data_IF_054239396065
#
_entry.id   IF_054239396065
#
_cell.length_a   1.000
_cell.length_b   1.000
_cell.length_c   1.000
_cell.angle_alpha   90.00
_cell.angle_beta   90.00
_cell.angle_gamma   90.00
#
_symmetry.space_group_name_H-M   'P 1'
#
loop_
_entity.id
_entity.type
_entity.pdbx_description
1 polymer ?
#
# COMPACT_ATOMS: atom_id res chain seq x y z
N UNK A 1 4.58 -16.68 17.09
CA UNK A 1 5.09 -16.93 15.64
C UNK A 1 6.86 -16.78 15.63
N UNK A 2 7.43 -17.54 15.26
CA UNK A 2 8.97 -17.36 15.36
C UNK A 2 9.33 -16.56 13.82
N UNK A 3 9.58 -15.46 13.79
CA UNK A 3 10.22 -14.42 12.50
C UNK A 3 11.57 -14.43 12.10
N UNK A 4 12.44 -15.00 11.43
CA UNK A 4 13.86 -14.43 10.97
C UNK A 4 14.03 -13.33 9.87
N UNK A 5 13.98 -11.93 10.04
CA UNK A 5 14.29 -10.85 8.93
C UNK A 5 15.91 -10.76 9.02
N UNK A 6 15.92 -10.66 7.65
CA UNK A 6 17.63 -11.09 7.24
C UNK A 6 17.71 -9.41 6.20
N UNK A 7 18.59 -8.18 6.91
CA UNK A 7 18.59 -7.08 6.37
C UNK A 7 17.78 -6.23 7.34
N UNK A 8 18.84 -5.65 7.61
CA UNK A 8 18.37 -4.34 8.42
C UNK A 8 18.52 -3.01 7.84
N UNK A 9 18.35 -3.10 6.66
CA UNK A 9 18.07 -1.66 5.70
C UNK A 9 16.56 -1.25 5.92
N UNK A 10 15.79 -0.59 5.04
CA UNK A 10 14.92 0.31 5.29
C UNK A 10 13.62 -0.41 5.31
N UNK A 11 13.19 -1.50 4.30
CA UNK A 11 11.93 -2.70 4.76
C UNK A 11 11.98 -3.42 5.85
N UNK A 12 13.56 -4.08 6.09
CA UNK A 12 13.41 -4.77 7.20
C UNK A 12 13.72 -4.35 8.89
N UNK A 13 14.08 -2.81 8.65
CA UNK A 13 13.90 -2.12 9.66
C UNK A 13 12.63 -1.71 10.04
N UNK A 14 11.74 -1.14 9.29
CA UNK A 14 10.56 -0.91 9.57
C UNK A 14 9.44 -2.16 9.51
N UNK A 15 9.92 -3.00 9.17
CA UNK A 15 9.39 -4.94 9.76
C UNK A 15 9.18 -4.99 10.94
N UNK A 16 10.65 -5.27 11.09
CA UNK A 16 11.06 -5.92 13.25
C UNK A 16 10.02 -4.19 13.80
N UNK A 17 9.94 -2.84 13.47
CA UNK A 17 9.38 -2.47 14.52
C UNK A 17 8.07 -2.63 14.33
N UNK A 18 7.15 -3.05 12.96
CA UNK A 18 5.66 -3.07 12.85
C UNK A 18 5.47 -4.67 13.83
N UNK A 19 6.30 -5.65 13.67
CA UNK A 19 5.97 -7.03 14.37
C UNK A 19 6.62 -6.85 15.73
N UNK A 20 6.87 -6.16 16.19
CA UNK A 20 7.72 -5.81 17.81
C UNK A 20 6.57 -5.95 18.56
N UNK A 21 5.68 -4.99 18.11
CA UNK A 21 3.82 -4.44 18.68
C UNK A 21 3.66 -5.84 18.84
N UNK A 22 3.27 -6.82 18.32
CA UNK A 22 2.27 -7.95 18.14
C UNK A 22 3.73 -9.13 18.70
N UNK A 23 3.03 -9.54 19.46
CA UNK A 23 3.20 -11.02 20.35
C UNK A 23 4.30 -11.73 19.68
N UNK A 24 5.28 -11.54 18.71
CA UNK A 24 5.78 -12.61 17.82
C UNK A 24 7.42 -12.61 18.62
N UNK A 25 8.22 -13.57 18.31
CA UNK A 25 9.00 -13.69 18.08
C UNK A 25 10.01 -13.59 17.49
N UNK A 26 10.78 -12.61 17.20
CA UNK A 26 11.62 -11.70 15.89
C UNK A 26 13.12 -11.58 15.66
N UNK A 27 13.71 -12.01 15.32
CA UNK A 27 15.35 -12.03 14.93
C UNK A 27 15.74 -11.80 13.78
N UNK A 28 16.63 -10.48 13.58
CA UNK A 28 16.78 -9.33 13.06
C UNK A 28 18.52 -9.88 12.76
N UNK A 29 18.41 -9.67 11.57
CA UNK A 29 19.97 -10.42 11.36
C UNK A 29 20.68 -9.22 10.37
N UNK A 30 21.78 -8.93 10.30
CA UNK A 30 22.69 -8.11 9.37
C UNK A 30 24.29 -7.93 9.58
N UNK A 31 24.63 -7.62 8.73
CA UNK A 31 26.17 -7.73 8.79
C UNK A 31 26.47 -6.73 9.31
N UNK A 32 25.56 -5.23 9.44
CA UNK A 32 26.62 -4.18 10.10
C UNK A 32 25.74 -3.75 11.54
N UNK A 33 26.38 -4.02 12.41
CA UNK A 33 26.28 -3.70 13.88
C UNK A 33 25.80 -2.32 14.12
N UNK A 34 26.13 -1.45 12.87
CA UNK A 34 25.82 -0.73 13.66
C UNK A 34 23.75 -0.02 12.93
N UNK A 35 23.73 -0.82 11.85
CA UNK A 35 21.91 -0.41 11.58
C UNK A 35 21.66 -1.52 12.55
N UNK A 36 22.07 -2.41 13.02
CA UNK A 36 21.28 -3.29 13.87
C UNK A 36 20.86 -2.08 15.25
N UNK A 37 21.51 -1.64 15.97
CA UNK A 37 21.55 -0.37 16.66
C UNK A 37 20.91 0.17 16.53
N UNK A 38 20.61 0.67 15.56
CA UNK A 38 19.90 1.64 15.04
C UNK A 38 18.32 1.54 15.12
N UNK A 39 17.61 0.42 15.33
CA UNK A 39 16.60 -0.05 15.77
C UNK A 39 15.99 0.67 17.08
N UNK A 40 16.82 0.96 17.91
CA UNK A 40 16.34 0.94 19.43
C UNK A 40 16.49 -0.19 20.27
N UNK A 41 16.18 0.41 21.56
CA UNK A 41 15.86 -0.35 22.42
C UNK A 41 14.21 -0.67 22.97
N UNK A 42 13.80 0.04 22.14
CA UNK A 42 12.07 0.28 21.90
C UNK A 42 11.44 -1.27 21.32
N UNK A 43 11.93 -1.69 20.86
CA UNK A 43 11.61 -3.11 20.08
C UNK A 43 11.97 -4.64 20.68
N UNK A 44 10.99 -5.10 21.06
CA UNK A 44 11.08 -6.60 21.69
C UNK A 44 11.72 -7.35 20.80
N UNK A 45 12.80 -7.29 20.50
CA UNK A 45 13.33 -8.23 19.10
C UNK A 45 14.97 -8.64 19.61
N UNK A 46 15.18 -10.23 18.49
CA UNK A 46 16.86 -10.17 19.28
C UNK A 46 17.63 -9.94 17.69
N UNK A 47 18.82 -8.96 18.04
CA UNK A 47 19.49 -8.78 17.02
C UNK A 47 20.75 -9.74 16.83
N UNK A 48 21.28 -9.55 15.40
CA UNK A 48 22.18 -10.90 15.10
C UNK A 48 22.99 -10.12 14.02
N UNK A 49 24.16 -10.14 14.43
CA UNK A 49 25.38 -9.66 13.36
C UNK A 49 26.02 -10.97 12.64
N UNK A 50 25.49 -11.02 11.51
CA UNK A 50 26.35 -12.22 10.51
C UNK A 50 25.80 -12.03 8.78
N UNK A 51 26.27 -12.24 8.11
CA UNK A 51 25.92 -12.53 6.97
C UNK A 51 24.59 -13.71 6.61
N UNK A 52 23.44 -12.85 6.04
CA UNK A 52 22.34 -13.96 5.82
C UNK A 52 22.55 -14.88 4.71
N UNK A 53 23.69 -15.43 4.44
CA UNK A 53 23.73 -16.31 3.47
C UNK A 53 25.11 -17.28 4.26
N UNK A 54 25.31 -16.97 5.94
CA UNK A 54 25.85 -17.56 6.47
C UNK A 54 25.42 -19.41 6.98
N UNK A 55 25.65 -20.29 6.94
CA UNK A 55 24.47 -21.53 7.28
C UNK A 55 24.77 -21.34 9.21
N UNK A 56 25.99 -20.85 9.73
CA UNK A 56 26.50 -21.25 11.26
C UNK A 56 25.42 -19.51 11.58
N UNK A 57 25.51 -18.56 11.07
CA UNK A 57 24.02 -17.69 11.13
C UNK A 57 23.06 -18.21 11.60
N UNK A 58 22.41 -18.36 10.22
CA UNK A 58 21.05 -19.29 10.01
C UNK A 58 20.41 -20.05 11.23
N UNK A 59 22.03 -20.83 11.65
CA UNK A 59 21.40 -21.99 12.37
C UNK A 59 21.56 -21.29 14.02
N UNK A 60 22.37 -20.24 14.25
CA UNK A 60 22.36 -19.99 15.29
C UNK A 60 20.79 -19.17 15.89
N UNK A 61 20.64 -18.18 14.46
CA UNK A 61 18.95 -17.57 14.36
C UNK A 61 18.19 -18.54 14.74
N UNK A 62 18.32 -19.96 14.97
CA UNK A 62 17.09 -20.78 14.94
C UNK A 62 16.24 -20.70 13.87
N UNK A 63 17.19 -20.63 12.72
CA UNK A 63 16.11 -21.31 11.25
C UNK A 63 15.11 -22.24 11.14
N UNK A 64 15.58 -23.18 11.56
CA UNK A 64 15.01 -24.51 11.85
C UNK A 64 13.78 -24.57 12.33
N UNK A 65 13.25 -24.00 13.26
CA UNK A 65 12.11 -23.61 14.19
C UNK A 65 11.48 -22.35 13.32
N UNK A 66 11.73 -21.36 12.37
CA UNK A 66 11.49 -20.39 11.82
C UNK A 66 9.70 -20.62 11.31
N UNK A 67 9.03 -20.18 11.33
CA UNK A 67 7.57 -19.91 11.10
C UNK A 67 7.54 -19.46 9.72
N UNK A 68 8.23 -18.03 9.63
CA UNK A 68 8.32 -17.23 8.29
C UNK A 68 9.66 -16.73 8.45
N UNK A 69 10.71 -16.46 7.43
CA UNK A 69 11.96 -16.36 6.79
C UNK A 69 11.92 -15.18 5.71
N UNK A 70 12.34 -13.63 6.14
CA UNK A 70 12.24 -12.76 5.80
C UNK A 70 13.48 -12.07 4.79
N UNK A 71 13.80 -12.35 3.60
CA UNK A 71 15.29 -11.63 3.06
C UNK A 71 14.98 -10.38 2.37
N UNK A 72 15.46 -9.19 2.93
CA UNK A 72 15.00 -7.87 2.59
C UNK A 72 16.44 -7.06 2.53
N UNK A 73 17.30 -7.97 2.11
CA UNK A 73 18.46 -6.85 2.02
C UNK A 73 18.60 -5.84 0.71
N UNK A 74 19.36 -5.16 0.07
CA UNK A 74 19.33 -4.87 -1.07
C UNK A 74 19.95 -5.47 -2.48
N UNK A 75 21.05 -6.47 -2.31
CA UNK A 75 21.00 -7.29 -3.00
C UNK A 75 19.79 -8.32 -3.56
N UNK A 76 19.04 -8.87 -4.62
CA UNK A 76 18.58 -9.85 -4.64
C UNK A 76 18.80 -10.78 -5.07
N UNK A 77 20.18 -11.49 -5.03
CA UNK A 77 21.13 -12.62 -4.97
C UNK A 77 21.10 -13.10 -3.81
N UNK A 78 21.26 -12.46 -2.69
CA UNK A 78 21.73 -12.53 -1.05
C UNK A 78 20.19 -13.03 -0.65
N UNK A 79 19.26 -12.39 -1.17
CA UNK A 79 17.76 -12.74 -0.93
C UNK A 79 17.10 -13.94 -1.40
N UNK A 80 17.53 -14.48 -2.53
CA UNK A 80 17.33 -15.39 -3.43
C UNK A 80 18.08 -16.67 -1.95
N UNK A 81 19.46 -16.41 -1.71
CA UNK A 81 19.98 -17.28 -1.76
C UNK A 81 19.77 -17.58 -0.06
N UNK A 82 19.78 -16.42 0.79
CA UNK A 82 19.47 -16.56 1.85
C UNK A 82 17.90 -17.06 2.20
N UNK A 83 17.04 -16.86 1.37
CA UNK A 83 16.02 -17.79 1.58
C UNK A 83 15.79 -19.26 0.94
N UNK A 84 16.57 -19.88 0.04
CA UNK A 84 16.91 -21.01 -0.35
C UNK A 84 17.12 -21.82 0.89
N UNK A 85 18.83 -20.99 1.45
CA UNK A 85 19.26 -21.49 2.51
C UNK A 85 18.23 -21.97 3.72
N UNK A 86 17.12 -20.80 4.32
CA UNK A 86 16.25 -21.12 5.48
C UNK A 86 15.30 -21.83 5.45
N UNK A 87 14.89 -21.88 3.70
CA UNK A 87 13.92 -23.59 3.88
C UNK A 87 14.71 -24.96 3.98
N UNK A 88 15.96 -25.06 3.30
CA UNK A 88 16.18 -25.85 3.50
C UNK A 88 17.03 -26.51 5.23
N UNK A 89 17.06 -25.28 5.68
CA UNK A 89 17.43 -25.48 6.89
C UNK A 89 16.15 -26.27 7.86
N UNK A 90 14.90 -26.07 7.91
CA UNK A 90 14.01 -26.14 8.04
C UNK A 90 12.51 -24.97 8.45
N UNK A 91 12.85 -23.68 7.84
CA UNK A 91 11.81 -22.47 7.71
C UNK A 91 10.81 -22.96 6.69
N UNK A 92 9.81 -22.75 7.55
CA UNK A 92 8.76 -23.14 7.24
C UNK A 92 8.07 -22.47 6.20
N UNK A 93 7.98 -21.07 5.77
CA UNK A 93 7.58 -20.18 4.91
C UNK A 93 9.03 -19.18 4.55
N UNK A 94 9.28 -18.82 3.27
CA UNK A 94 10.25 -18.12 2.73
C UNK A 94 9.49 -16.86 2.28
N UNK A 95 10.23 -15.69 2.32
CA UNK A 95 9.87 -14.49 1.65
C UNK A 95 11.75 -14.08 0.81
N UNK A 96 11.69 -13.42 -0.33
CA UNK A 96 12.66 -12.59 -0.78
C UNK A 96 12.24 -11.75 -1.49
N UNK A 97 12.73 -10.48 -0.82
CA UNK A 97 12.82 -9.29 -2.14
C UNK A 97 13.45 -9.51 -3.56
N UNK A 98 12.94 -9.01 -4.64
CA UNK A 98 13.66 -9.21 -5.73
C UNK A 98 13.90 -7.57 -6.44
N UNK A 99 14.33 -7.45 -7.26
CA UNK A 99 14.38 -6.34 -8.15
C UNK A 99 14.15 -6.68 -9.65
N UNK A 100 14.63 -8.06 -10.14
CA UNK A 100 14.60 -8.35 -11.76
C UNK A 100 12.75 -8.30 -11.78
N UNK A 101 12.32 -7.67 -12.40
CA UNK A 101 11.44 -8.02 -13.17
C UNK A 101 10.41 -9.60 -13.97
N UNK A 102 11.41 -9.98 -14.27
CA UNK A 102 11.39 -11.33 -14.69
C UNK A 102 10.75 -12.49 -14.29
N UNK A 103 11.16 -12.34 -12.49
CA UNK A 103 10.64 -13.14 -11.57
C UNK A 103 9.40 -13.13 -11.25
N UNK A 104 8.48 -11.66 -11.55
CA UNK A 104 7.29 -11.64 -11.28
C UNK A 104 6.83 -12.34 -11.79
N UNK A 105 7.34 -13.07 -13.28
CA UNK A 105 6.11 -13.69 -14.32
C UNK A 105 5.75 -15.16 -13.61
N UNK A 106 4.97 -15.33 -13.89
CA UNK A 106 4.12 -16.49 -13.43
C UNK A 106 4.88 -17.89 -13.32
N UNK A 107 5.70 -17.99 -14.74
CA UNK A 107 6.68 -19.60 -14.60
C UNK A 107 7.66 -19.07 -13.62
N UNK A 108 7.89 -17.80 -13.50
CA UNK A 108 9.24 -17.73 -12.64
C UNK A 108 9.05 -17.99 -11.07
N UNK A 109 7.75 -17.72 -11.08
CA UNK A 109 7.19 -17.80 -9.17
C UNK A 109 7.34 -19.24 -9.00
N UNK A 110 6.42 -19.86 -10.15
CA UNK A 110 6.57 -21.12 -9.83
C UNK A 110 7.87 -21.87 -9.78
N UNK A 111 8.88 -21.65 -10.85
CA UNK A 111 10.65 -21.89 -10.31
C UNK A 111 11.12 -21.64 -9.13
N UNK A 112 10.69 -20.70 -8.33
CA UNK A 112 11.36 -20.27 -7.07
C UNK A 112 10.55 -20.93 -5.92
N UNK A 113 9.40 -21.05 -6.68
CA UNK A 113 8.70 -21.97 -5.63
C UNK A 113 9.15 -23.30 -5.10
N UNK A 114 9.85 -23.92 -6.36
CA UNK A 114 10.28 -25.46 -6.53
C UNK A 114 11.64 -25.41 -5.71
N UNK A 115 12.38 -23.91 -5.77
CA UNK A 115 13.33 -23.81 -5.06
C UNK A 115 13.07 -23.61 -3.79
N UNK A 116 11.88 -23.54 -3.07
CA UNK A 116 11.66 -23.42 -1.72
C UNK A 116 11.02 -21.75 -1.15
N UNK A 117 11.31 -21.00 -2.25
CA UNK A 117 10.88 -19.73 -1.90
C UNK A 117 9.50 -19.33 -1.92
N UNK A 118 8.41 -19.44 -0.94
CA UNK A 118 7.52 -19.48 -1.05
C UNK A 118 6.77 -18.09 -1.83
N UNK A 119 7.40 -16.75 -1.59
CA UNK A 119 6.78 -15.81 -2.37
C UNK A 119 8.19 -14.75 -2.45
N UNK A 120 8.04 -14.33 -3.98
CA UNK A 120 8.61 -13.06 -4.56
C UNK A 120 8.18 -11.69 -3.84
N UNK A 121 8.83 -10.72 -3.38
CA UNK A 121 8.80 -9.36 -3.30
C UNK A 121 9.36 -8.24 -4.56
N UNK A 122 8.58 -7.52 -5.17
CA UNK A 122 8.85 -6.14 -5.58
C UNK A 122 8.69 -5.81 -5.33
N UNK A 123 9.03 -4.76 -4.66
CA UNK A 123 8.45 -3.28 -3.93
C UNK A 123 8.10 -1.90 -4.55
N UNK A 124 9.14 -1.90 -5.31
CA UNK A 124 8.97 -1.05 -6.55
C UNK A 124 7.49 -1.37 -7.87
N UNK A 125 7.37 -2.80 -7.90
CA UNK A 125 6.20 -2.86 -9.33
C UNK A 125 5.33 -2.73 -7.90
N UNK A 126 4.91 -2.80 -6.74
CA UNK A 126 3.79 -2.61 -6.14
C UNK A 126 3.43 -1.32 -5.86
N UNK A 127 4.92 -0.28 -5.58
CA UNK A 127 4.22 0.90 -5.58
C UNK A 127 4.03 1.57 -7.13
N UNK A 128 4.50 0.95 -8.08
CA UNK A 128 4.19 1.15 -9.66
C UNK A 128 2.35 1.04 -9.71
N UNK A 129 2.02 -0.03 -8.96
CA UNK A 129 0.93 -0.40 -9.28
C UNK A 129 -0.32 0.98 -8.47
N UNK A 130 0.60 1.08 -7.14
CA UNK A 130 -0.59 2.17 -5.94
C UNK A 130 -0.29 3.79 -7.11
N UNK A 131 0.81 4.01 -7.27
CA UNK A 131 0.58 5.12 -8.13
C UNK A 131 -0.20 5.23 -9.27
N UNK A 132 -0.11 4.04 -10.44
CA UNK A 132 -1.25 4.16 -11.39
C UNK A 132 -2.66 3.86 -10.82
N UNK A 133 -3.20 3.28 -10.12
CA UNK A 133 -4.23 3.44 -9.09
C UNK A 133 -5.05 4.97 -8.94
N UNK A 134 -3.77 5.62 -8.52
CA UNK A 134 -3.99 7.13 -7.90
C UNK A 134 -4.76 7.41 -9.09
N UNK A 135 -3.47 7.82 -10.47
CA UNK A 135 -3.45 8.44 -11.13
C UNK A 135 -5.05 8.06 -12.10
N UNK A 136 -5.56 6.83 -11.84
CA UNK A 136 -6.75 6.60 -12.80
C UNK A 136 -8.20 7.90 -12.22
N UNK A 137 -7.82 8.83 -10.75
CA UNK A 137 -8.64 9.44 -10.48
C UNK A 137 -8.14 10.46 -9.88
N UNK A 138 -7.86 11.90 -10.67
CA UNK A 138 -7.81 12.98 -10.15
C UNK A 138 -7.78 13.30 -8.66
N UNK A 139 -9.28 13.14 -8.77
CA UNK A 139 -10.07 13.69 -7.69
C UNK A 139 -10.16 12.55 -6.07
N UNK A 140 -9.21 11.67 -5.85
CA UNK A 140 -9.15 10.43 -5.11
C UNK A 140 -7.72 10.44 -4.90
N UNK A 141 -7.58 10.18 -3.66
CA UNK A 141 -6.52 10.23 -2.99
C UNK A 141 -5.83 8.69 -2.82
N UNK A 142 -6.58 8.28 -2.70
CA UNK A 142 -6.13 6.21 -2.48
C UNK A 142 -7.41 5.87 -3.01
N UNK A 143 -7.27 4.54 -4.00
CA UNK A 143 -8.12 3.90 -4.70
C UNK A 143 -7.22 2.74 -4.18
N UNK A 144 -8.58 1.62 -3.85
CA UNK A 144 -7.62 0.53 -3.73
C UNK A 144 -9.45 -0.74 -4.47
N UNK A 145 -8.53 -1.58 -5.74
CA UNK A 145 -9.92 -2.51 -6.34
C UNK A 145 -9.71 -3.32 -5.74
N UNK A 146 -10.58 -4.26 -5.45
CA UNK A 146 -10.99 -5.58 -5.07
C UNK A 146 -11.64 -6.35 -5.99
N UNK A 147 -11.24 -7.79 -6.59
CA UNK A 147 -11.84 -8.70 -7.34
C UNK A 147 -11.95 -7.70 -8.72
N UNK A 148 -11.21 -7.14 -9.94
CA UNK A 148 -11.14 -6.36 -10.48
C UNK A 148 -11.93 -4.98 -10.59
N UNK A 149 -12.58 -5.18 -9.25
CA UNK A 149 -13.04 -3.72 -8.90
C UNK A 149 -14.95 -4.19 -8.77
N UNK A 150 -15.09 -5.43 -8.67
CA UNK A 150 -16.35 -5.62 -8.09
C UNK A 150 -16.58 -4.38 -7.16
N UNK A 151 -15.81 -4.85 -5.76
CA UNK A 151 -15.85 -3.55 -5.16
C UNK A 151 -14.54 -2.52 -4.96
N UNK A 152 -14.92 -1.66 -4.78
CA UNK A 152 -13.82 -0.18 -4.85
C UNK A 152 -13.87 0.43 -3.62
N UNK A 153 -12.79 0.72 -2.50
CA UNK A 153 -12.04 1.81 -1.91
C UNK A 153 -11.37 3.26 -2.27
N UNK A 154 -12.27 4.13 -1.99
CA UNK A 154 -11.54 5.33 -1.86
C UNK A 154 -11.68 6.40 -1.29
N UNK A 155 -10.29 6.58 -1.05
CA UNK A 155 -10.15 7.43 0.12
C UNK A 155 -10.23 8.93 -0.82
N UNK A 156 -11.04 10.14 -0.03
CA UNK A 156 -11.10 11.31 -0.76
C UNK A 156 -11.00 12.21 0.52
N UNK A 157 -10.63 13.28 -0.05
CA UNK A 157 -10.49 14.30 1.06
C UNK A 157 -11.77 15.58 0.81
N UNK A 158 -12.25 15.72 1.98
CA UNK A 158 -13.13 16.24 1.40
C UNK A 158 -12.95 17.69 1.42
N UNK A 159 -13.55 18.71 0.66
CA UNK A 159 -13.91 20.00 0.43
C UNK A 159 -15.16 20.70 1.05
N UNK A 160 -15.13 22.00 0.78
CA UNK A 160 -16.89 23.04 0.79
C UNK A 160 -17.82 22.63 -0.26
N UNK A 161 -17.07 21.73 -1.42
CA UNK A 161 -17.94 21.07 -2.49
C UNK A 161 -19.00 20.16 -1.95
N UNK A 162 -18.26 19.16 -1.29
CA UNK A 162 -18.79 18.56 -0.46
C UNK A 162 -20.62 18.19 0.12
N UNK A 163 -21.28 17.99 -0.75
CA UNK A 163 -22.81 17.89 0.08
C UNK A 163 -23.11 17.46 1.22
N UNK A 164 -22.14 16.33 1.87
CA UNK A 164 -22.65 15.94 2.32
C UNK A 164 -22.44 15.82 4.12
N UNK A 165 -21.50 17.03 3.93
CA UNK A 165 -21.10 17.57 5.36
C UNK A 165 -21.75 17.54 6.19
N UNK A 166 -21.21 17.48 7.78
CA UNK A 166 -21.91 18.07 8.89
C UNK A 166 -23.22 16.86 9.14
N UNK A 167 -23.61 15.91 8.57
CA UNK A 167 -24.33 15.46 8.49
C UNK A 167 -24.20 14.00 9.34
N UNK A 168 -25.12 13.25 10.52
CA UNK A 168 -24.56 12.09 10.99
C UNK A 168 -25.11 10.69 9.84
N UNK A 169 -23.78 10.16 9.34
CA UNK A 169 -23.99 9.03 8.16
C UNK A 169 -25.49 8.41 9.04
N UNK A 170 -25.60 8.26 9.81
CA UNK A 170 -27.37 7.45 9.63
C UNK A 170 -28.49 7.74 8.71
N UNK A 171 -28.05 9.27 8.99
CA UNK A 171 -28.94 10.03 7.51
C UNK A 171 -28.46 10.49 6.53
N UNK A 172 -27.64 9.93 5.91
CA UNK A 172 -27.01 9.93 4.59
C UNK A 172 -26.52 8.87 3.97
N UNK A 173 -26.28 7.57 4.87
CA UNK A 173 -25.89 6.22 4.00
C UNK A 173 -26.74 5.04 5.11
N UNK A 174 -28.30 4.81 4.21
CA UNK A 174 -28.83 3.62 4.71
C UNK A 174 -27.79 2.31 4.30
N UNK A 175 -29.01 1.36 4.34
CA UNK A 175 -28.57 -0.25 4.14
C UNK A 175 -28.34 -0.81 2.89
N UNK A 176 -29.32 0.50 1.71
CA UNK A 176 -29.16 0.03 0.63
C UNK A 176 -28.67 1.15 -0.39
N UNK A 177 -27.82 1.93 0.31
CA UNK A 177 -27.03 2.87 -0.33
C UNK A 177 -26.14 2.49 -1.01
N UNK A 178 -25.40 3.52 -1.93
CA UNK A 178 -24.50 2.77 -3.21
C UNK A 178 -23.01 3.00 -2.12
N UNK A 179 -22.85 2.94 -1.41
CA UNK A 179 -21.58 3.31 -0.41
C UNK A 179 -21.39 3.65 0.86
N UNK A 180 -20.28 2.75 1.72
CA UNK A 180 -20.23 2.65 2.85
C UNK A 180 -19.09 3.33 3.74
N UNK A 181 -18.64 4.63 4.18
CA UNK A 181 -18.04 5.08 4.97
C UNK A 181 -17.30 4.25 5.89
N UNK A 182 -16.13 3.87 5.47
CA UNK A 182 -15.41 3.05 6.32
C UNK A 182 -14.55 3.37 7.04
N UNK A 183 -13.73 4.48 7.10
CA UNK A 183 -12.79 5.14 7.99
C UNK A 183 -12.79 6.46 7.78
N UNK A 184 -11.95 7.12 8.96
CA UNK A 184 -12.18 8.62 8.58
C UNK A 184 -10.76 9.24 9.17
N UNK A 185 -10.00 9.91 8.37
CA UNK A 185 -8.90 10.43 9.06
C UNK A 185 -9.60 12.26 8.80
N UNK A 186 -8.75 12.51 10.47
CA UNK A 186 -9.59 13.72 10.75
C UNK A 186 -7.84 14.24 11.42
N UNK A 187 -7.53 15.42 11.04
CA UNK A 187 -6.54 15.55 11.67
C UNK A 187 -5.36 14.15 12.11
N UNK A 188 -4.81 14.37 12.89
CA UNK A 188 -3.90 13.07 14.00
C UNK A 188 -4.95 11.76 14.18
N UNK A 189 -5.75 11.75 14.05
CA UNK A 189 -7.19 10.99 14.90
C UNK A 189 -7.82 10.74 13.44
N UNK A 190 -7.71 8.55 13.83
CA UNK A 190 -8.68 7.87 12.70
C UNK A 190 -9.91 7.25 13.44
N UNK A 191 -10.65 7.14 12.76
CA UNK A 191 -12.18 7.45 13.48
C UNK A 191 -12.28 5.90 12.24
N UNK A 192 -13.32 4.80 13.44
CA UNK A 192 -14.10 4.19 12.69
C UNK A 192 -15.53 4.13 12.60
N UNK A 193 -16.04 5.24 12.19
CA UNK A 193 -17.64 5.78 11.99
C UNK A 193 -18.54 4.53 12.51
N UNK A 194 -19.19 5.44 13.26
CA UNK A 194 -20.57 4.60 13.43
C UNK A 194 -21.75 5.80 13.11
N UNK A 195 -23.19 5.10 13.30
CA UNK A 195 -24.09 5.74 12.40
C UNK A 195 -24.26 7.57 12.87
N UNK A 196 -23.68 8.05 14.02
CA UNK A 196 -23.83 9.04 14.59
C UNK A 196 -23.11 10.00 14.03
N UNK A 197 -21.81 9.34 13.64
CA UNK A 197 -20.28 10.12 13.29
C UNK A 197 -20.77 11.41 12.34
N UNK A 198 -20.36 12.18 11.55
CA UNK A 198 -20.55 12.94 10.96
C UNK A 198 -18.98 13.27 9.88
N UNK A 199 -19.15 13.45 8.37
CA UNK A 199 -17.83 13.54 8.09
C UNK A 199 -17.91 15.49 8.08
N UNK A 200 -16.50 15.54 7.87
CA UNK A 200 -16.27 16.89 8.60
C UNK A 200 -15.63 17.48 6.97
N UNK A 201 -15.42 18.98 7.38
CA UNK A 201 -14.59 19.75 6.45
C UNK A 201 -13.09 19.51 6.31
N UNK A 202 -12.31 18.73 5.30
CA UNK A 202 -10.91 18.28 5.54
C UNK A 202 -10.58 17.17 5.63
N UNK A 203 -11.79 16.41 6.05
CA UNK A 203 -11.76 14.56 6.37
C UNK A 203 -10.69 13.90 5.05
N UNK A 204 -9.93 12.77 5.47
CA UNK A 204 -9.94 12.05 4.53
C UNK A 204 -11.30 10.61 4.97
N UNK A 205 -12.27 10.96 4.13
CA UNK A 205 -12.62 9.75 4.53
C UNK A 205 -12.75 8.62 3.50
N UNK A 206 -13.07 7.40 3.66
CA UNK A 206 -12.28 6.14 3.09
C UNK A 206 -14.17 5.99 2.57
N UNK A 207 -14.29 5.97 1.47
CA UNK A 207 -15.48 5.17 0.88
C UNK A 207 -15.52 3.51 0.41
N UNK A 208 -15.96 2.93 0.87
CA UNK A 208 -16.48 1.46 -0.33
C UNK A 208 -17.46 1.84 -1.05
N UNK A 209 -17.34 1.08 -2.03
CA UNK A 209 -18.45 0.77 -2.73
C UNK A 209 -18.49 -0.25 -4.38
N UNK A 210 -19.26 -0.13 -5.17
CA UNK A 210 -18.73 -0.93 -6.35
C UNK A 210 -18.57 -0.14 -7.31
N UNK A 211 -17.69 -0.64 -8.20
CA UNK A 211 -17.46 0.24 -9.87
C UNK A 211 -18.75 1.42 -10.45
N UNK A 212 -20.02 0.70 -10.39
CA UNK A 212 -21.13 1.39 -11.51
C UNK A 212 -21.63 2.42 -10.26
N UNK A 213 -21.33 2.80 -9.18
CA UNK A 213 -21.70 4.18 -8.06
C UNK A 213 -20.61 4.81 -7.76
N UNK A 214 -19.10 4.94 -8.62
CA UNK A 214 -17.75 6.28 -8.94
C UNK A 214 -18.72 7.10 -9.17
N UNK A 215 -19.53 7.33 -10.38
CA UNK A 215 -20.02 8.76 -10.25
C UNK A 215 -20.89 9.32 -9.14
N UNK A 216 -21.62 8.59 -8.82
CA UNK A 216 -22.67 8.97 -7.66
C UNK A 216 -21.57 9.60 -6.73
N UNK A 217 -20.62 8.96 -5.77
CA UNK A 217 -19.95 9.52 -4.88
C UNK A 217 -18.92 10.79 -5.37
N UNK A 218 -18.39 10.92 -6.76
CA UNK A 218 -18.01 12.32 -7.23
C UNK A 218 -18.96 13.15 -7.30
N UNK A 219 -19.93 12.93 -7.46
CA UNK A 219 -21.11 14.00 -7.65
C UNK A 219 -21.10 14.61 -5.86
N UNK A 220 -21.90 13.83 -4.94
CA UNK A 220 -21.80 14.04 -3.54
C UNK A 220 -20.64 14.74 -2.54
N UNK A 221 -19.58 14.45 -3.47
CA UNK A 221 -18.29 14.70 -2.44
C UNK A 221 -17.83 15.90 -3.69
N UNK A 222 -18.59 16.69 -4.43
CA UNK A 222 -18.35 17.79 -5.53
C UNK A 222 -17.33 17.78 -5.83
N UNK A 223 -16.58 16.66 -6.85
CA UNK A 223 -15.86 16.32 -7.46
C UNK A 223 -16.01 16.57 -8.93
N UNK A 224 -17.14 16.60 -9.39
CA UNK A 224 -17.49 16.61 -10.99
C UNK A 224 -16.67 17.18 -11.85
N UNK A 225 -16.17 18.30 -11.52
CA UNK A 225 -15.14 19.19 -12.23
C UNK A 225 -13.79 18.97 -12.93
N UNK A 226 -13.42 17.86 -11.67
CA UNK A 226 -11.84 17.20 -11.85
C UNK A 226 -11.65 16.61 -13.39
N UNK A 227 -11.36 16.89 -13.70
CA UNK A 227 -10.51 16.19 -15.04
C UNK A 227 -9.90 14.73 -15.05
N UNK A 228 -10.17 14.12 -16.11
CA UNK A 228 -9.45 12.64 -15.66
C UNK A 228 -7.74 12.64 -16.10
N UNK A 229 -6.77 12.19 -15.77
CA UNK A 229 -5.59 12.50 -15.89
C UNK A 229 -5.12 11.41 -17.09
N UNK A 230 -4.36 12.39 -18.18
CA UNK A 230 -4.26 12.19 -19.98
C UNK A 230 -2.72 12.07 -19.76
N UNK A 231 -2.03 13.28 -18.89
CA UNK A 231 -0.92 13.91 -19.10
C UNK A 231 -0.25 13.67 -17.71
N UNK A 232 0.70 13.23 -17.63
CA UNK A 232 1.25 12.89 -16.54
C UNK A 232 3.30 13.49 -16.80
N UNK A 233 3.59 14.38 -15.37
CA UNK A 233 4.52 14.57 -15.74
C UNK A 233 5.72 13.97 -14.31
N UNK A 234 6.82 13.10 -14.44
CA UNK A 234 7.22 12.74 -13.44
C UNK A 234 8.56 13.11 -12.85
N UNK A 235 8.72 13.63 -11.98
CA UNK A 235 10.50 13.63 -11.75
C UNK A 235 11.06 12.74 -10.78
N UNK A 236 12.60 12.29 -11.78
CA UNK A 236 13.18 11.28 -10.84
C UNK A 236 12.99 10.01 -12.06
N UNK A 237 14.09 9.36 -12.78
CA UNK A 237 13.47 8.12 -13.66
C UNK A 237 14.07 6.87 -12.93
N UNK A 238 14.08 7.23 -11.79
CA UNK A 238 14.26 5.66 -10.57
C UNK A 238 13.69 3.85 -11.36
N UNK A 239 13.80 3.18 -10.87
CA UNK A 239 13.23 1.94 -10.89
C UNK A 239 11.38 1.83 -10.59
N UNK A 240 10.90 2.80 -9.71
CA UNK A 240 9.51 2.42 -9.59
C UNK A 240 8.84 3.81 -10.57
N UNK A 241 9.64 4.72 -11.44
CA UNK A 241 9.22 5.51 -12.21
C UNK A 241 9.08 4.64 -13.72
N UNK A 242 9.90 3.31 -14.23
CA UNK A 242 10.41 2.57 -15.15
C UNK A 242 8.59 1.75 -15.06
N UNK A 243 8.57 1.35 -13.63
CA UNK A 243 7.25 0.09 -13.55
C UNK A 243 6.18 1.02 -13.56
N UNK A 244 5.93 2.28 -12.92
CA UNK A 244 4.72 3.03 -13.25
C UNK A 244 4.52 2.87 -14.48
N UNK A 245 5.48 3.87 -15.56
CA UNK A 245 5.56 4.25 -16.85
C UNK A 245 5.15 2.94 -17.73
N UNK A 246 5.36 1.92 -18.11
CA UNK A 246 5.17 0.67 -18.54
C UNK A 246 3.93 -0.19 -18.13
N UNK A 247 3.50 0.38 -17.15
CA UNK A 247 2.10 -0.29 -16.76
C UNK A 247 1.13 0.96 -16.65
N UNK A 248 1.57 2.04 -17.11
CA UNK A 248 0.55 3.67 -17.58
C UNK A 248 -0.66 2.96 -18.47
N UNK A 249 -1.92 3.14 -18.11
CA UNK A 249 -3.21 3.00 -19.04
C UNK A 249 -2.65 3.62 -20.39
N UNK A 250 -3.11 3.33 -21.71
CA UNK A 250 -2.48 3.27 -22.89
C UNK A 250 -3.20 4.55 -23.27
N UNK A 251 -3.83 5.53 -22.54
CA UNK A 251 -4.53 6.97 -22.90
C UNK A 251 -3.83 7.35 -22.48
N UNK A 252 -2.77 7.50 -21.34
CA UNK A 252 -2.06 8.41 -21.01
C UNK A 252 -0.34 8.40 -21.51
N UNK A 253 -0.15 9.93 -21.62
CA UNK A 253 1.16 10.33 -21.77
C UNK A 253 1.95 10.82 -20.64
N UNK A 254 3.14 10.75 -21.02
CA UNK A 254 3.90 10.69 -19.42
C UNK A 254 5.41 11.50 -20.02
N UNK A 255 5.61 12.37 -19.34
CA UNK A 255 7.09 12.90 -18.96
C UNK A 255 7.95 12.63 -18.09
N UNK A 256 9.17 12.03 -18.76
CA UNK A 256 9.87 11.98 -17.42
C UNK A 256 11.02 13.03 -17.34
N UNK A 257 11.83 13.97 -16.00
CA UNK A 257 12.38 14.97 -16.08
C UNK A 257 13.58 14.01 -14.80
N UNK A 258 14.84 13.71 -15.44
CA UNK A 258 15.77 13.22 -15.30
C UNK A 258 17.02 13.99 -15.13
N UNK A 259 17.71 13.79 -13.67
CA UNK A 259 19.14 15.16 -14.13
C UNK A 259 20.42 13.91 -14.35
N UNK A 260 20.24 13.10 -14.38
CA UNK A 260 21.26 11.73 -14.42
C UNK A 260 21.42 11.47 -16.16
N UNK A 261 22.61 11.75 -16.92
CA UNK A 261 22.43 12.12 -18.24
C UNK A 261 22.72 10.42 -19.03
N UNK A 262 23.50 9.20 -18.20
CA UNK A 262 23.39 8.38 -18.54
C UNK A 262 21.86 7.16 -18.06
N UNK A 263 21.45 8.00 -16.95
CA UNK A 263 19.94 7.33 -16.65
C UNK A 263 19.10 7.95 -17.76
N UNK A 264 19.17 9.38 -18.67
CA UNK A 264 18.26 9.00 -19.52
C UNK A 264 18.11 8.74 -20.64
N UNK A 265 19.39 8.35 -21.16
CA UNK A 265 19.65 7.35 -22.37
C UNK A 265 19.57 6.01 -21.66
N UNK A 266 19.64 5.42 -20.61
CA UNK A 266 18.93 3.81 -20.17
C UNK A 266 17.17 3.95 -20.61
N UNK A 267 16.82 5.41 -19.89
CA UNK A 267 15.39 5.40 -20.03
C UNK A 267 14.77 5.22 -21.81
N UNK A 268 15.33 6.32 -22.81
CA UNK A 268 14.95 5.67 -24.04
C UNK A 268 15.18 5.06 -24.65
N UNK A 269 16.22 4.18 -23.81
CA UNK A 269 16.48 2.62 -24.76
C UNK A 269 15.18 2.06 -23.95
N UNK A 270 14.55 1.93 -22.76
CA UNK A 270 13.85 1.16 -22.10
C UNK A 270 12.42 1.28 -22.08
N UNK A 271 12.10 2.61 -22.54
CA UNK A 271 10.76 2.87 -22.63
C UNK A 271 10.36 3.35 -24.00
N UNK A 272 8.74 3.49 -24.06
CA UNK A 272 8.46 3.58 -25.23
C UNK A 272 8.03 5.17 -25.63
N UNK A 273 9.10 5.40 -26.41
CA UNK A 273 8.90 6.82 -27.17
C UNK A 273 8.10 7.56 -28.11
N UNK A 274 7.18 6.70 -28.35
CA UNK A 274 5.56 7.24 -28.41
C UNK A 274 4.87 7.64 -27.35
N UNK A 275 5.01 7.03 -26.03
CA UNK A 275 4.04 7.60 -25.57
C UNK A 275 5.07 7.97 -23.74
N UNK A 276 6.00 7.97 -24.05
CA UNK A 276 7.20 8.68 -22.63
C UNK A 276 8.45 9.77 -23.66
N UNK A 277 8.30 11.13 -23.33
CA UNK A 277 9.28 12.01 -22.88
C UNK A 277 9.92 12.15 -22.17
N UNK A 278 11.45 11.66 -22.40
CA UNK A 278 12.61 11.65 -21.23
C UNK A 278 13.00 13.36 -21.46
N UNK A 279 13.13 13.71 -20.77
CA UNK A 279 13.69 15.01 -20.29
C UNK A 279 15.06 15.38 -19.34
N UNK A 280 16.15 15.46 -20.13
CA UNK A 280 17.26 15.81 -19.10
C UNK A 280 17.08 16.92 -18.58
N UNK A 281 17.08 17.07 -17.00
CA UNK A 281 17.52 18.38 -16.48
C UNK A 281 17.13 18.07 -14.84
N UNK A 282 16.83 18.86 -13.98
CA UNK A 282 16.54 19.53 -12.91
C UNK A 282 15.05 19.47 -12.51
N UNK A 283 14.00 18.62 -12.34
CA UNK A 283 12.63 18.66 -12.06
C UNK A 283 12.27 19.85 -10.97
N UNK A 284 13.50 20.53 -10.37
CA UNK A 284 13.00 21.35 -9.56
C UNK A 284 13.43 22.71 -9.88
N UNK A 285 13.49 22.96 -11.64
CA UNK A 285 13.97 24.09 -11.80
C UNK A 285 12.22 24.62 -12.58
N UNK A 286 12.47 25.65 -12.29
CA UNK A 286 10.84 25.96 -12.41
C UNK A 286 10.61 26.92 -13.68
N UNK A 287 11.45 27.37 -14.31
CA UNK A 287 12.13 27.28 -15.67
C UNK A 287 11.65 26.28 -16.54
N UNK A 288 12.31 25.73 -16.15
CA UNK A 288 12.19 24.28 -17.35
C UNK A 288 10.89 23.40 -17.10
N UNK A 289 10.37 23.38 -15.57
CA UNK A 289 8.59 22.71 -15.37
C UNK A 289 8.27 24.01 -16.46
N UNK A 290 8.00 24.98 -16.37
CA UNK A 290 7.10 25.92 -17.41
C UNK A 290 7.42 25.66 -19.07
N UNK A 291 8.41 25.75 -19.01
CA UNK A 291 9.11 25.32 -20.58
C UNK A 291 8.28 23.82 -20.88
N UNK A 292 8.45 23.15 -20.52
CA UNK A 292 7.94 21.49 -20.21
C UNK A 292 6.40 21.34 -20.41
N UNK A 293 5.46 22.68 -19.97
CA UNK A 293 4.41 22.69 -19.79
C UNK A 293 3.50 22.43 -18.63
N UNK A 294 4.73 22.46 -17.30
CA UNK A 294 3.49 21.74 -16.19
C UNK A 294 2.32 22.27 -16.10
N UNK A 295 1.41 23.61 -16.19
CA UNK A 295 0.65 24.16 -15.76
C UNK A 295 -0.63 23.41 -16.98
N UNK A 296 -0.56 22.63 -17.99
CA UNK A 296 -1.13 22.04 -18.75
C UNK A 296 -1.18 20.70 -18.29
N UNK A 297 -0.07 20.37 -17.26
CA UNK A 297 0.07 18.90 -16.87
C UNK A 297 -1.05 18.13 -15.78
N UNK A 298 -1.87 17.24 -15.92
CA UNK A 298 -2.74 17.24 -15.13
C UNK A 298 -2.12 16.54 -13.80
N UNK A 299 -1.80 15.78 -13.94
CA UNK A 299 -0.76 14.92 -12.62
C UNK A 299 0.20 15.11 -12.22
N UNK A 300 0.95 15.65 -11.39
CA UNK A 300 2.92 15.31 -11.35
C UNK A 300 2.89 14.35 -10.14
N UNK A 301 4.10 13.31 -10.65
CA UNK A 301 4.64 12.11 -9.37
C UNK A 301 6.23 12.69 -9.58
N UNK A 302 6.78 12.86 -8.08
CA UNK A 302 7.94 13.01 -7.57
C UNK A 302 8.32 11.95 -6.87
N UNK A 303 9.27 11.11 -7.78
CA UNK A 303 10.02 9.74 -7.15
C UNK A 303 11.19 9.37 -7.34
N UNK A 304 12.06 10.78 -6.84
CA UNK A 304 13.27 10.87 -6.28
C UNK A 304 13.45 10.17 -5.12
N UNK A 305 14.86 10.27 -4.86
CA UNK A 305 15.40 9.30 -3.49
C UNK A 305 15.12 9.80 -2.50
N UNK A 306 14.88 11.39 -2.52
CA UNK A 306 15.16 12.44 -1.25
C UNK A 306 13.32 12.87 -1.13
N UNK A 307 12.75 12.60 0.52
CA UNK A 307 11.54 12.70 0.22
C UNK A 307 11.00 14.16 0.66
N UNK A 308 12.00 14.72 1.18
CA UNK A 308 11.56 16.12 1.16
C UNK A 308 12.05 16.72 0.10
N UNK A 309 12.71 16.71 -1.45
CA UNK A 309 12.56 17.18 -2.16
C UNK A 309 11.42 16.55 -3.17
N UNK A 310 10.47 15.53 -2.71
CA UNK A 310 9.47 14.73 -3.34
C UNK A 310 8.12 15.75 -2.73
N UNK A 311 8.12 15.96 -1.82
CA UNK A 311 7.28 16.85 -1.47
C UNK A 311 7.59 18.44 -1.55
N UNK A 312 8.85 19.02 -1.81
CA UNK A 312 8.40 20.53 -2.12
C UNK A 312 8.06 20.44 -3.49
N UNK A 313 8.28 19.76 -4.34
CA UNK A 313 8.13 19.18 -5.61
C UNK A 313 6.62 19.55 -5.86
N UNK A 314 5.62 18.68 -4.76
CA UNK A 314 4.69 18.39 -5.44
C UNK A 314 3.65 19.64 -4.59
N UNK A 315 4.60 20.90 -3.99
CA UNK A 315 3.74 21.76 -3.44
C UNK A 315 3.95 22.53 -4.55
N UNK A 316 5.27 22.71 -5.41
CA UNK A 316 5.44 23.62 -6.18
C UNK A 316 4.21 23.35 -7.83
N UNK A 317 4.53 22.11 -7.81
CA UNK A 317 3.44 21.60 -8.97
C UNK A 317 2.24 21.84 -8.86
N UNK A 318 1.59 21.69 -7.26
CA UNK A 318 0.25 22.05 -7.07
C UNK A 318 -0.02 24.17 -7.06
N UNK A 319 0.86 24.89 -6.89
CA UNK A 319 1.10 25.56 -6.60
C UNK A 319 1.02 26.42 -8.20
N UNK A 320 1.56 25.81 -8.88
CA UNK A 320 1.66 25.85 -10.36
C UNK A 320 0.27 25.70 -11.69
N UNK A 321 -0.45 25.27 -10.42
CA UNK A 321 -2.00 24.66 -11.15
C UNK A 321 -2.34 23.48 -11.24
N UNK A 322 -1.44 22.19 -10.85
CA UNK A 322 -1.54 20.70 -10.90
C UNK A 322 -2.65 20.50 -10.24
N UNK A 323 -3.28 19.84 -10.30
CA UNK A 323 -4.44 18.97 -9.56
C UNK A 323 -4.51 17.55 -8.77
N UNK A 324 -3.56 17.03 -9.50
CA UNK A 324 -2.88 15.56 -9.02
C UNK A 324 -1.66 15.32 -8.75
N UNK A 325 -1.44 15.38 -7.71
CA UNK A 325 -0.11 14.92 -7.22
C UNK A 325 0.61 13.80 -6.44
N UNK A 326 1.16 13.43 -6.56
CA UNK A 326 2.15 11.62 -5.87
C UNK A 326 3.55 12.23 -5.63
N UNK A 327 3.47 11.59 -4.32
CA UNK A 327 5.12 11.96 -3.69
C UNK A 327 5.73 10.72 -3.22
N UNK A 328 6.53 9.76 -3.98
CA UNK A 328 7.74 9.24 -2.99
C UNK A 328 8.00 9.59 -1.34
N UNK A 329 7.10 9.05 -0.51
CA UNK A 329 7.95 9.48 0.87
C UNK A 329 8.59 8.16 2.13
N UNK A 330 10.04 8.01 1.81
CA UNK A 330 9.96 7.05 2.17
C UNK A 330 10.25 6.97 3.99
N UNK A 331 10.62 8.34 4.52
CA UNK A 331 10.28 8.39 5.83
C UNK A 331 9.19 8.35 6.43
N UNK A 332 8.33 7.77 7.39
CA UNK A 332 7.52 7.37 7.69
C UNK A 332 7.07 8.40 8.44
N UNK A 333 7.90 9.17 9.45
CA UNK A 333 7.87 10.68 9.94
C UNK A 333 7.62 11.60 9.37
N UNK A 334 7.36 11.74 8.06
CA UNK A 334 7.29 12.61 7.30
C UNK A 334 5.95 12.82 6.55
N UNK A 335 5.82 11.87 6.84
CA UNK A 335 3.85 11.17 6.33
C UNK A 335 2.87 12.22 6.92
N UNK A 336 2.98 12.06 8.06
CA UNK A 336 2.04 13.34 8.81
C UNK A 336 2.04 14.75 8.70
N UNK A 337 3.56 15.40 8.00
CA UNK A 337 3.78 16.59 7.83
C UNK A 337 3.30 16.47 6.15
N UNK A 338 3.60 15.63 5.60
CA UNK A 338 3.23 15.81 4.17
C UNK A 338 1.83 15.95 4.02
N UNK A 339 0.84 15.52 4.85
CA UNK A 339 -0.27 14.95 4.94
C UNK A 339 -0.65 16.29 5.23
N UNK A 340 -0.35 16.64 6.16
CA UNK A 340 -0.69 18.16 6.65
C UNK A 340 -0.73 19.82 5.44
N UNK A 341 0.34 19.41 4.99
CA UNK A 341 0.79 20.32 3.80
C UNK A 341 -0.24 20.18 2.56
N UNK A 342 -1.24 19.21 2.25
CA UNK A 342 -2.02 18.57 1.44
C UNK A 342 -1.21 18.18 0.43
N UNK A 343 0.09 17.40 0.33
CA UNK A 343 0.85 17.41 -1.10
C UNK A 343 0.01 16.17 -2.10
N UNK A 344 -1.16 15.80 -1.93
CA UNK A 344 -1.64 14.86 -2.41
C UNK A 344 -1.55 13.27 -2.52
N UNK A 345 -1.24 12.32 -2.97
CA UNK A 345 -0.93 11.03 -2.82
C UNK A 345 0.40 10.50 -2.31
N UNK A 346 0.03 10.06 -1.38
CA UNK A 346 1.95 9.39 -0.32
C UNK A 346 2.05 7.88 -1.06
N UNK A 347 2.87 7.59 -1.52
CA UNK A 347 3.78 6.21 -1.74
C UNK A 347 4.73 5.86 -0.92
N UNK A 348 5.02 5.05 -0.13
CA UNK A 348 5.81 4.11 0.67
C UNK A 348 5.80 3.12 0.49
N UNK A 349 7.73 2.76 -0.11
CA UNK A 349 7.72 1.18 -0.47
C UNK A 349 7.66 0.42 0.69
N UNK A 350 8.30 0.69 1.46
CA UNK A 350 8.08 -0.28 2.95
C UNK A 350 6.99 -0.71 3.80
N UNK A 351 6.25 0.61 3.93
CA UNK A 351 4.35 0.62 4.43
C UNK A 351 4.09 -1.21 3.05
N UNK A 352 4.31 -0.86 1.99
CA UNK A 352 3.50 -1.31 0.52
C UNK A 352 3.79 -2.58 0.60
N UNK A 353 5.62 -3.13 0.78
CA UNK A 353 6.17 -4.30 1.29
C UNK A 353 5.74 -5.24 2.46
N UNK A 354 5.77 -4.51 3.10
CA UNK A 354 5.37 -4.46 4.93
C UNK A 354 4.25 -4.86 4.77
N UNK A 355 3.07 -4.59 4.21
CA UNK A 355 1.35 -5.12 4.20
C UNK A 355 1.46 -6.43 3.34
N UNK A 356 2.08 -6.39 2.33
CA UNK A 356 2.50 -7.81 1.53
C UNK A 356 2.88 -9.15 1.70
N UNK A 357 3.99 -8.59 3.11
CA UNK A 357 4.56 -9.56 4.07
C UNK A 357 3.89 -9.83 5.08
N UNK A 358 2.81 -9.06 5.58
CA UNK A 358 2.26 -9.53 6.59
C UNK A 358 0.74 -10.19 6.22
N UNK A 359 0.54 -10.11 5.37
CA UNK A 359 -0.50 -11.09 4.63
C UNK A 359 -0.28 -12.58 5.10
N UNK A 360 1.36 -12.88 4.62
CA UNK A 360 2.07 -14.38 5.15
C UNK A 360 1.83 -14.77 6.69
N UNK A 361 1.41 -13.67 7.28
CA UNK A 361 1.56 -14.22 8.82
C UNK A 361 0.55 -14.38 9.14
N UNK A 362 -0.54 -14.16 8.37
CA UNK A 362 -2.23 -14.71 9.10
C UNK A 362 -2.18 -16.19 9.08
N UNK A 363 -2.88 -16.68 9.33
CA UNK A 363 -3.66 -18.27 9.14
C UNK A 363 -4.58 -18.93 8.69
N UNK A 364 -5.46 -17.49 8.44
CA UNK A 364 -6.70 -17.39 7.82
C UNK A 364 -6.39 -17.29 6.17
N UNK A 365 -7.16 -17.66 5.16
CA UNK A 365 -7.06 -17.43 4.03
C UNK A 365 -7.58 -15.82 3.69
N UNK A 366 -6.37 -14.81 3.26
CA UNK A 366 -6.33 -13.59 3.39
C UNK A 366 -5.91 -13.08 1.97
N UNK A 367 -6.93 -12.45 1.27
CA UNK A 367 -6.11 -12.31 -0.05
C UNK A 367 -5.54 -11.46 -0.30
N UNK A 368 -5.61 -9.95 0.39
CA UNK A 368 -4.98 -9.10 0.64
C UNK A 368 -4.69 -8.31 2.38
N UNK A 369 -3.96 -7.66 2.08
CA UNK A 369 -3.33 -6.80 3.54
C UNK A 369 -3.07 -5.43 3.31
N UNK A 370 -3.51 -4.37 3.34
CA UNK A 370 -3.44 -2.62 3.16
C UNK A 370 -3.13 -2.37 4.99
N UNK A 371 -2.18 -1.35 4.98
CA UNK A 371 -2.13 -0.55 6.09
C UNK A 371 -2.34 0.66 5.47
N UNK A 372 -3.28 1.36 5.90
CA UNK A 372 -3.69 2.77 5.37
C UNK A 372 -2.44 3.76 6.33
N UNK A 373 -1.62 4.17 5.86
CA UNK A 373 -0.93 4.94 6.47
C UNK A 373 -1.78 6.51 6.88
N UNK A 374 -1.89 7.00 6.22
CA UNK A 374 -2.60 7.88 6.13
C UNK A 374 -3.87 8.01 7.61
N UNK A 375 -4.79 6.69 7.84
CA UNK A 375 -5.78 6.41 8.23
C UNK A 375 -4.93 5.82 9.48
N UNK A 376 -4.07 5.38 10.10
CA UNK A 376 -3.31 3.91 10.80
C UNK A 376 -4.49 3.09 11.11
N UNK A 377 -5.52 2.80 10.50
CA UNK A 377 -6.32 1.78 10.06
C UNK A 377 -5.65 0.60 8.97
N UNK A 378 -5.98 -0.81 9.77
CA UNK A 378 -5.26 -1.61 8.32
C UNK A 378 -6.82 -2.51 7.76
N UNK A 379 -6.57 -2.92 6.78
CA UNK A 379 -8.04 -3.42 5.99
C UNK A 379 -7.42 -4.71 5.46
N UNK A 380 -7.96 -5.75 5.73
CA UNK A 380 -7.84 -7.05 4.98
C UNK A 380 -9.48 -7.52 4.30
N UNK A 381 -8.83 -8.28 3.30
CA UNK A 381 -9.81 -9.10 2.35
C UNK A 381 -9.95 -10.16 3.21
N UNK A 382 -10.09 -10.86 4.19
CA UNK A 382 -10.90 -12.27 4.20
C UNK A 382 -11.28 -12.81 3.75
N UNK A 383 -11.36 -14.82 3.61
CA UNK A 383 -12.25 -15.46 2.73
C UNK A 383 -13.19 -16.20 4.18
N UNK A 384 -14.57 -16.17 4.07
CA UNK A 384 -15.06 -17.02 5.25
C UNK A 384 -15.49 -18.20 4.84
N UNK A 385 -14.38 -18.57 6.06
CA UNK A 385 -14.71 -20.22 5.77
C UNK A 385 -16.01 -20.76 6.38
N UNK A 386 -16.33 -22.16 5.52
CA UNK A 386 -17.38 -23.33 6.29
C UNK A 386 -17.63 -23.48 7.69
N UNK A 387 -18.41 -22.53 8.49
CA UNK A 387 -18.77 -23.05 9.85
C UNK A 387 -18.07 -22.19 10.79
N UNK A 388 -17.25 -21.00 10.28
CA UNK A 388 -16.61 -19.94 10.58
C UNK A 388 -17.66 -19.13 11.53
N UNK A 389 -17.35 -18.20 12.25
CA UNK A 389 -17.91 -17.20 13.19
C UNK A 389 -18.63 -16.25 12.33
N UNK A 390 -18.09 -16.08 11.23
CA UNK A 390 -18.86 -14.60 10.34
C UNK A 390 -19.71 -15.69 9.46
N UNK A 391 -20.12 -16.64 9.42
CA UNK A 391 -21.43 -17.35 8.93
C UNK A 391 -22.40 -17.67 9.54
N UNK A 392 -21.95 -17.52 10.65
CA UNK A 392 -23.41 -17.96 11.93
C UNK A 392 -24.61 -17.29 12.06
N UNK A 393 -24.19 -15.70 11.76
CA UNK A 393 -24.82 -14.70 12.39
C UNK A 393 -24.95 -13.44 11.74
N UNK A 394 -26.22 -12.58 11.09
CA UNK A 394 -26.32 -11.02 10.63
C UNK A 394 -24.72 -10.41 11.08
N UNK A 395 -24.21 -9.60 10.52
CA UNK A 395 -23.04 -9.22 10.84
C UNK A 395 -23.18 -8.25 12.16
N UNK A 396 -24.43 -7.65 12.50
CA UNK A 396 -24.82 -6.85 13.57
C UNK A 396 -24.75 -7.84 14.64
N UNK A 397 -25.00 -9.20 14.96
CA UNK A 397 -24.76 -9.97 15.60
C UNK A 397 -23.56 -10.64 16.11
N UNK A 398 -22.59 -10.34 15.26
CA UNK A 398 -21.14 -11.42 15.58
C UNK A 398 -20.67 -10.70 16.61
N UNK A 399 -20.97 -9.67 17.25
CA UNK A 399 -19.92 -9.33 18.82
C UNK A 399 -18.89 -8.57 18.07
N UNK A 400 -18.27 -7.91 16.92
CA UNK A 400 -17.15 -7.04 16.64
C UNK A 400 -16.57 -6.21 17.61
N UNK A 401 -15.30 -6.27 17.74
CA UNK A 401 -14.60 -5.39 18.81
C UNK A 401 -15.06 -3.92 17.91
N UNK A 402 -14.93 -3.25 19.30
CA UNK A 402 -15.17 -1.37 18.92
C UNK A 402 -13.80 -1.02 17.77
N UNK A 403 -14.16 -0.61 16.58
CA UNK A 403 -12.68 -0.30 15.63
C UNK A 403 -12.63 -1.02 14.82
N UNK A 404 -14.08 -1.92 14.83
CA UNK A 404 -13.83 -2.41 13.32
C UNK A 404 -14.95 -2.59 12.54
N UNK A 405 -14.95 -2.67 11.00
CA UNK A 405 -16.36 -2.63 10.59
C UNK A 405 -15.81 -3.01 9.31
N UNK A 406 -16.97 -4.05 9.27
CA UNK A 406 -16.78 -4.79 7.67
C UNK A 406 -17.59 -3.94 6.47
N UNK A 407 -16.74 -3.56 5.46
CA UNK A 407 -17.02 -2.38 4.83
C UNK A 407 -17.85 -3.25 3.40
N UNK A 408 -17.91 -4.26 2.87
CA UNK A 408 -18.21 -4.86 1.98
C UNK A 408 -17.89 -6.64 2.25
N UNK A 409 -18.35 -6.98 1.07
CA UNK A 409 -17.78 -8.62 0.83
C UNK A 409 -18.17 -8.57 -0.65
N UNK A 410 -17.47 -9.85 -1.46
CA UNK A 410 -17.36 -10.08 -2.83
C UNK A 410 -17.87 -11.70 -2.96
N UNK A 411 -19.06 -11.94 -3.44
CA UNK A 411 -19.68 -13.63 -3.14
C UNK A 411 -19.75 -13.81 -4.85
N UNK A 412 -18.72 -14.64 -5.37
CA UNK A 412 -18.64 -15.25 -6.68
C UNK A 412 -17.65 -14.06 -7.25
N UNK A 413 -18.55 -13.00 -8.47
CA UNK A 413 -17.65 -12.37 -8.65
C UNK A 413 -18.39 -10.47 -8.81
N UNK A 414 -19.70 -10.83 -7.17
CA UNK A 414 -20.76 -9.74 -7.45
C UNK A 414 -19.87 -9.25 -6.08
N UNK A 415 -19.88 -7.59 -5.87
CA UNK A 415 -19.63 -7.31 -4.97
C UNK A 415 -21.22 -6.27 -4.40
N UNK A 416 -20.82 -6.81 -2.95
CA UNK A 416 -21.94 -6.00 -2.29
C UNK A 416 -21.42 -4.99 -1.03
N UNK A 417 -21.99 -4.31 -0.72
CA UNK A 417 -22.05 -3.53 0.93
C UNK A 417 -22.32 -4.11 2.20
N UNK A 418 -21.92 -4.11 2.90
CA UNK A 418 -22.70 -4.87 4.02
C UNK A 418 -23.07 -3.73 5.36
N UNK A 419 -24.45 -4.30 5.63
CA UNK A 419 -25.08 -4.22 6.45
C UNK A 419 -25.45 -4.74 7.56
N UNK A 420 -25.84 -4.31 9.21
CA UNK A 420 -25.94 -5.10 9.84
C UNK A 420 -26.80 -6.49 10.01
N UNK A 421 -27.45 -6.31 9.11
CA UNK A 421 -28.68 -7.43 8.27
C UNK A 421 -28.14 -8.54 7.43
N UNK A 422 -26.64 -7.93 7.03
CA UNK A 422 -26.16 -8.61 5.88
C UNK A 422 -25.81 -10.25 6.67
N UNK A 423 -25.81 -11.26 5.53
CA UNK A 423 -25.57 -12.53 6.35
C UNK A 423 -24.15 -12.90 5.26
N UNK A 424 -23.16 -13.36 6.01
CA UNK A 424 -21.92 -13.51 5.12
C UNK A 424 -22.25 -15.50 5.13
N UNK A 425 -21.51 -15.61 3.96
CA UNK A 425 -21.51 -16.74 3.78
C UNK A 425 -20.31 -17.76 3.33
N UNK A 426 -20.03 -18.74 3.22
CA UNK A 426 -18.88 -19.45 3.21
C UNK A 426 -18.36 -19.34 1.95
N UNK A 427 -17.01 -18.61 1.53
CA UNK A 427 -16.96 -17.97 0.34
C UNK A 427 -16.46 -17.11 -0.09
N UNK A 428 -17.52 -15.97 1.08
CA UNK A 428 -17.14 -14.89 0.64
C UNK A 428 -16.03 -13.96 1.28
N UNK A 429 -15.56 -13.52 0.42
CA UNK A 429 -14.54 -12.47 0.23
C UNK A 429 -14.93 -10.77 0.94
N UNK A 430 -14.44 -10.85 2.31
CA UNK A 430 -14.97 -10.14 3.24
C UNK A 430 -13.62 -9.13 3.40
N UNK A 431 -13.94 -7.72 3.18
CA UNK A 431 -13.41 -6.71 3.37
C UNK A 431 -13.81 -5.68 4.97
N UNK A 432 -12.68 -6.10 5.53
CA UNK A 432 -12.59 -5.71 7.17
C UNK A 432 -11.64 -4.63 7.10
N UNK A 433 -11.92 -3.63 7.68
CA UNK A 433 -11.24 -2.42 8.48
C UNK A 433 -11.27 -2.38 9.40
N UNK A 434 -10.02 -2.24 10.41
CA UNK A 434 -9.68 -1.81 11.75
C UNK A 434 -8.35 -0.93 12.15
N UNK A 435 -8.89 -0.43 13.33
CA UNK A 435 -8.08 0.46 14.18
C UNK A 435 -7.65 -0.25 15.44
N UNK A 436 -6.21 -0.03 15.64
CA UNK A 436 -5.61 -0.05 17.01
C UNK A 436 -5.72 -1.47 17.74
N UNK A 437 -6.71 -2.29 16.39
CA UNK A 437 -6.85 -3.98 16.90
C UNK A 437 -5.93 -4.75 15.72
N UNK A 438 -4.95 -5.90 16.43
CA UNK A 438 -4.19 -6.95 15.98
C UNK A 438 -5.21 -7.67 14.69
N UNK A 439 -5.04 -7.76 13.64
CA UNK A 439 -5.52 -8.48 12.59
C UNK A 439 -6.13 -9.84 12.72
N UNK A 440 -4.47 -10.49 13.68
CA UNK A 440 -4.97 -11.92 14.03
C UNK A 440 -5.82 -12.27 15.17
N UNK A 441 -6.65 -11.30 15.95
CA UNK A 441 -7.96 -10.83 16.60
C UNK A 441 -9.42 -11.05 15.96
N UNK A 442 -9.41 -10.61 14.16
CA UNK A 442 -10.13 -11.03 13.94
C UNK A 442 -10.01 -11.75 12.75
N UNK A 443 -9.17 -12.42 12.55
CA UNK A 443 -8.73 -13.55 11.90
C UNK A 443 -9.76 -15.32 12.53
N UNK A 444 -10.11 -14.90 13.85
CA UNK A 444 -10.80 -16.03 14.56
C UNK A 444 -11.67 -15.73 14.48
N UNK A 445 -12.58 -15.06 13.66
CA UNK A 445 -13.60 -14.68 12.85
C UNK A 445 -13.88 -15.72 11.84
N UNK A 446 -13.18 -15.82 10.94
CA UNK A 446 -12.89 -16.22 9.51
C UNK A 446 -12.62 -17.93 9.72
N UNK A 447 -11.64 -18.59 10.87
CA UNK A 447 -11.15 -19.49 11.04
C UNK A 447 -12.32 -20.58 11.67
#
# INVERSE_FOLDING_TARGET
MKIIIAGAYAIGTHLARLLSRSNEEITLIDESEERLASIGSDCDLLTMVGKPTSLRVLRDAGTADADLFIAVTPLESTNITASILAKNLGAKRTVARVDNPEYMDPQAQEFFQGLGISKLIYPEMLAAVDINNGLKMSWVRQRWDVHDGALVMLGIKLRQTCEILNQPLKDISGPNDPYHVVAIKRGDETIIPGGNDELKLYDLAYFMTTRNYIPYIRKIVGKEHYVDVKNVMIMGGGRTAVRAVKKMPEYMECKIIEKDEARCEYLNETLDENKTLVIHGDGRDIPLLNEEGIRSTQAFVALTGNAETNILACLTAKRMGVRKTVAAVENVDYVSMAESLDIGTIINKKVIAASYIYQMMLDADVMNVRFLMNANADVAEFIAKEGSKVTKKPVKDLGMPIGVTIGGLVRGEEGMLVSGNTQIEAGDSVMVFCHNINMKKIEKYFV
#
